data_IF_550843749932
#
_entry.id   IF_550843749932
#
_cell.length_a   1.000
_cell.length_b   1.000
_cell.length_c   1.000
_cell.angle_alpha   90.00
_cell.angle_beta   90.00
_cell.angle_gamma   90.00
#
_symmetry.space_group_name_H-M   'P 1'
#
loop_
_entity.id
_entity.type
_entity.pdbx_description
1 polymer ?
#
# COMPACT_ATOMS: atom_id res chain seq x y z
N UNK A 1 3.56 8.08 28.26
CA UNK A 1 3.39 9.39 28.86
C UNK A 1 1.71 9.27 29.22
N UNK A 2 0.90 9.70 30.41
CA UNK A 2 -0.82 9.56 30.26
C UNK A 2 -0.91 11.30 31.44
N UNK A 3 -2.14 11.51 30.74
CA UNK A 3 -2.37 12.50 31.85
C UNK A 3 -4.32 12.51 31.64
N UNK A 4 -4.68 11.95 33.25
CA UNK A 4 -6.14 12.06 33.13
C UNK A 4 -6.57 10.45 31.99
N UNK A 5 -7.51 10.96 30.85
CA UNK A 5 -7.70 10.41 30.19
C UNK A 5 -6.95 9.98 28.74
N UNK A 6 -6.01 11.28 28.65
CA UNK A 6 -5.27 11.21 27.45
C UNK A 6 -3.78 10.28 27.45
N UNK A 7 -3.38 10.05 26.70
CA UNK A 7 -2.43 9.02 26.55
C UNK A 7 -1.38 9.25 24.97
N UNK A 8 -0.16 9.21 25.49
CA UNK A 8 0.87 9.93 24.34
C UNK A 8 2.03 8.72 24.46
N UNK A 9 2.17 8.36 23.06
CA UNK A 9 3.60 7.99 22.39
C UNK A 9 3.61 8.75 21.32
N UNK A 10 5.37 8.33 21.08
CA UNK A 10 6.43 9.08 20.13
C UNK A 10 6.51 7.16 18.99
N UNK A 11 6.32 6.19 19.56
CA UNK A 11 6.09 4.87 18.80
C UNK A 11 4.86 4.97 17.95
N UNK A 12 5.89 5.14 16.53
CA UNK A 12 4.73 4.78 15.38
C UNK A 12 4.62 2.85 15.27
N UNK A 13 3.05 2.70 15.17
CA UNK A 13 2.74 1.18 14.78
C UNK A 13 2.80 0.56 16.12
N UNK A 14 2.87 1.30 17.27
CA UNK A 14 2.50 0.45 18.69
C UNK A 14 1.43 -0.54 18.63
N UNK A 15 0.34 -0.10 17.90
CA UNK A 15 -1.11 -0.59 17.61
C UNK A 15 -1.11 -1.42 16.59
N UNK A 16 0.13 -1.91 16.05
CA UNK A 16 0.17 -3.18 15.15
C UNK A 16 0.45 -4.17 16.22
N UNK A 17 1.17 -4.18 17.05
CA UNK A 17 1.69 -5.30 17.94
C UNK A 17 0.09 -5.68 18.45
N UNK A 18 -0.55 -6.50 17.87
CA UNK A 18 -1.47 -7.63 18.36
C UNK A 18 -1.67 -7.75 19.55
N UNK A 19 -0.89 -7.92 20.32
CA UNK A 19 -1.11 -8.05 21.83
C UNK A 19 -1.21 -7.00 22.79
N UNK A 20 -0.31 -6.12 22.39
CA UNK A 20 -0.38 -4.62 22.67
C UNK A 20 -1.61 -3.78 22.79
N UNK A 21 -2.13 -3.87 21.41
CA UNK A 21 -3.36 -3.42 21.24
C UNK A 21 -4.43 -3.52 21.84
N UNK A 22 -4.70 -5.17 21.82
CA UNK A 22 -5.73 -6.23 22.91
C UNK A 22 -5.43 -5.67 24.19
N UNK A 23 -4.41 -6.04 24.62
CA UNK A 23 -4.37 -4.87 26.08
C UNK A 23 -4.65 -3.93 26.14
N UNK A 24 -4.23 -3.09 25.70
CA UNK A 24 -4.13 -0.95 25.67
C UNK A 24 -6.23 -1.22 25.56
N UNK A 25 -6.77 -2.01 24.39
CA UNK A 25 -8.23 -1.30 24.60
C UNK A 25 -8.74 -2.18 25.25
N UNK A 26 -8.31 -3.29 26.10
CA UNK A 26 -9.16 -2.98 27.65
C UNK A 26 -8.53 -2.70 28.66
N UNK A 27 -7.83 -2.22 28.73
CA UNK A 27 -7.58 -0.35 29.65
C UNK A 27 -8.33 0.34 29.23
N UNK A 28 -8.63 0.81 28.04
CA UNK A 28 -9.57 1.78 27.85
C UNK A 28 -10.87 1.67 27.89
N UNK A 29 -11.40 0.46 27.46
CA UNK A 29 -12.73 -0.46 27.90
C UNK A 29 -12.59 -0.20 29.23
N UNK A 30 -12.00 -0.67 29.95
CA UNK A 30 -12.11 -0.13 31.92
C UNK A 30 -12.26 1.40 31.72
N UNK A 31 -11.28 1.66 31.78
CA UNK A 31 -11.35 3.04 31.98
C UNK A 31 -13.11 3.88 31.34
N UNK A 32 -13.27 3.92 29.97
CA UNK A 32 -14.68 4.43 29.72
C UNK A 32 -15.64 3.53 30.55
N UNK A 33 -15.28 2.44 31.18
CA UNK A 33 -16.74 1.93 31.51
C UNK A 33 -17.63 1.05 31.00
N UNK A 34 -17.24 0.73 29.73
CA UNK A 34 -18.05 -0.34 28.46
C UNK A 34 -17.12 -1.47 28.57
N UNK A 35 -18.31 -2.08 28.40
CA UNK A 35 -18.06 -3.76 27.85
C UNK A 35 -17.53 -3.77 26.55
N UNK A 36 -15.90 -3.53 26.37
CA UNK A 36 -15.78 -4.29 25.20
C UNK A 36 -14.50 -5.18 25.35
N UNK A 37 -14.65 -6.12 24.50
CA UNK A 37 -13.79 -7.40 24.14
C UNK A 37 -12.92 -7.42 23.38
N UNK A 38 -11.46 -7.57 22.91
CA UNK A 38 -10.82 -7.09 21.83
C UNK A 38 -11.44 -8.43 20.86
N UNK A 39 -11.47 -8.90 19.61
CA UNK A 39 -11.44 -9.68 18.99
C UNK A 39 -10.05 -10.32 19.09
N UNK A 40 -10.22 -12.08 18.99
CA UNK A 40 -8.72 -12.61 19.63
C UNK A 40 -8.14 -13.30 18.03
N UNK A 41 -8.98 -13.23 17.07
CA UNK A 41 -8.33 -13.83 15.79
C UNK A 41 -8.11 -12.69 14.80
N UNK A 42 -8.18 -11.24 15.23
CA UNK A 42 -7.63 -10.23 14.18
C UNK A 42 -6.37 -9.93 14.64
N UNK A 43 -5.56 -10.10 13.60
CA UNK A 43 -3.98 -10.33 13.31
C UNK A 43 -3.61 -9.06 12.15
N UNK A 44 -2.66 -8.48 13.03
CA UNK A 44 -2.14 -6.80 12.19
C UNK A 44 -1.46 -7.66 10.82
N UNK A 45 -0.54 -9.01 11.25
CA UNK A 45 0.57 -9.65 10.49
C UNK A 45 -0.02 -9.65 9.23
N UNK A 46 -1.64 -11.03 9.35
CA UNK A 46 -2.06 -11.63 8.21
C UNK A 46 -2.51 -10.59 7.74
N UNK A 47 -3.34 -9.70 8.23
CA UNK A 47 -4.09 -8.38 7.45
C UNK A 47 -2.82 -7.47 6.07
N UNK A 48 -1.97 -7.65 7.22
CA UNK A 48 -1.12 -6.98 5.99
C UNK A 48 -0.16 -7.54 4.93
N UNK A 49 0.23 -8.76 5.21
CA UNK A 49 0.50 -10.08 4.40
C UNK A 49 -0.23 -9.84 3.34
N UNK A 50 -1.66 -10.37 3.47
CA UNK A 50 -3.39 -10.03 2.32
C UNK A 50 -2.88 -8.99 1.44
N UNK A 51 -2.56 -7.60 2.27
CA UNK A 51 -2.79 -6.35 1.36
C UNK A 51 -1.48 -6.33 0.68
N UNK A 52 -0.19 -6.84 0.76
CA UNK A 52 0.83 -7.11 0.49
C UNK A 52 0.70 -7.51 -1.37
N UNK A 53 -0.13 -8.90 -0.95
CA UNK A 53 -0.36 -10.08 -1.91
C UNK A 53 -0.77 -9.76 -3.32
N UNK A 54 -2.03 -8.44 -2.37
CA UNK A 54 -3.20 -7.70 -3.14
C UNK A 54 -2.29 -6.72 -4.02
N UNK A 55 -1.42 -6.00 -3.43
CA UNK A 55 -0.30 -4.93 -4.36
C UNK A 55 0.55 -5.70 -4.91
N UNK A 56 1.10 -7.04 -4.97
CA UNK A 56 1.46 -8.03 -5.87
C UNK A 56 0.99 -7.93 -7.32
N UNK A 57 -0.31 -8.46 -7.22
CA UNK A 57 -1.41 -8.91 -7.90
C UNK A 57 -1.66 -7.99 -9.06
N UNK A 58 -2.14 -6.73 -8.22
CA UNK A 58 -2.07 -5.16 -8.62
C UNK A 58 -0.90 -5.21 -9.80
N UNK A 59 0.49 -5.24 -9.42
CA UNK A 59 1.41 -4.70 -10.31
C UNK A 59 1.55 -5.66 -10.95
N UNK A 60 1.32 -6.98 -10.76
CA UNK A 60 1.28 -8.08 -11.86
C UNK A 60 0.66 -8.11 -13.20
N UNK A 61 -0.51 -8.18 -12.72
CA UNK A 61 -1.90 -7.60 -13.52
C UNK A 61 -1.93 -6.59 -14.33
N UNK A 62 -1.78 -5.23 -14.17
CA UNK A 62 -2.12 -4.23 -14.66
C UNK A 62 -0.49 -3.03 -14.57
N UNK A 63 0.46 -3.64 -13.78
CA UNK A 63 1.60 -2.55 -14.45
C UNK A 63 2.80 -3.37 -15.50
N UNK A 64 2.99 -2.07 -16.58
CA UNK A 64 4.21 -2.78 -17.77
C UNK A 64 4.87 -2.94 -16.73
N UNK A 65 5.97 -3.82 -16.21
CA UNK A 65 7.11 -4.07 -15.61
C UNK A 65 8.00 -4.01 -16.62
N UNK A 66 7.96 -4.38 -17.51
CA UNK A 66 8.87 -4.35 -18.52
C UNK A 66 9.46 -2.78 -18.74
N UNK A 67 8.38 -1.62 -19.38
CA UNK A 67 8.67 -0.26 -19.25
C UNK A 67 9.23 0.27 -17.82
N UNK A 68 9.27 -0.54 -16.85
CA UNK A 68 9.37 -0.23 -15.51
C UNK A 68 10.95 -0.22 -15.44
N UNK A 69 11.25 -1.30 -15.94
CA UNK A 69 12.81 -1.87 -15.82
C UNK A 69 13.49 -1.16 -17.39
N UNK A 70 12.79 -0.64 -18.54
CA UNK A 70 13.11 0.23 -19.41
C UNK A 70 13.94 1.38 -18.97
N UNK A 71 13.21 1.99 -17.86
CA UNK A 71 13.39 3.37 -17.29
C UNK A 71 14.57 3.25 -16.25
N UNK A 72 14.28 2.17 -15.53
CA UNK A 72 15.35 2.28 -14.26
C UNK A 72 16.34 1.61 -14.67
N UNK A 73 16.98 0.92 -16.23
CA UNK A 73 18.14 0.46 -16.48
C UNK A 73 18.58 1.95 -17.42
N UNK A 74 17.48 2.57 -18.06
CA UNK A 74 18.12 3.38 -18.82
C UNK A 74 17.66 5.21 -18.60
N UNK A 75 17.33 5.15 -17.78
CA UNK A 75 16.36 6.25 -17.32
C UNK A 75 15.23 7.14 -17.89
N UNK A 76 15.12 8.13 -17.62
CA UNK A 76 13.87 9.13 -18.02
C UNK A 76 14.53 9.87 -19.80
N UNK A 77 13.16 9.23 -20.72
CA UNK A 77 13.48 9.56 -21.93
C UNK A 77 13.50 11.18 -22.07
N UNK A 78 14.87 11.33 -23.33
CA UNK A 78 15.35 12.84 -23.12
C UNK A 78 14.31 13.58 -23.19
N UNK A 79 14.36 15.34 -23.37
CA UNK A 79 12.90 16.19 -23.55
C UNK A 79 11.74 16.15 -22.71
N UNK A 80 11.89 15.89 -21.68
CA UNK A 80 10.62 15.51 -20.65
C UNK A 80 11.33 16.37 -19.92
N UNK A 81 9.70 17.68 -19.27
CA UNK A 81 10.14 18.55 -18.29
C UNK A 81 10.34 18.22 -17.04
N UNK A 82 11.07 18.81 -16.25
CA UNK A 82 11.29 18.51 -15.02
C UNK A 82 10.40 19.11 -14.13
N UNK A 83 9.73 18.38 -13.02
CA UNK A 83 8.78 18.79 -11.91
C UNK A 83 9.38 19.41 -10.68
N UNK A 84 9.66 20.50 -10.44
CA UNK A 84 9.98 21.35 -9.60
C UNK A 84 9.40 19.74 -7.87
N UNK A 85 10.64 20.36 -7.10
CA UNK A 85 11.76 20.70 -7.11
C UNK A 85 13.14 20.23 -7.95
N UNK A 86 12.95 19.55 -8.32
CA UNK A 86 13.76 18.10 -9.03
C UNK A 86 14.58 18.61 -10.30
N UNK A 87 14.34 19.56 -10.80
CA UNK A 87 15.26 19.85 -12.07
C UNK A 87 16.68 19.89 -11.51
N UNK A 88 17.56 19.55 -12.37
CA UNK A 88 18.91 19.85 -11.89
C UNK A 88 19.36 20.84 -12.01
N UNK A 89 20.19 21.56 -11.44
CA UNK A 89 20.63 22.57 -11.80
C UNK A 89 20.95 23.40 -12.78
N UNK A 90 20.12 24.59 -13.12
CA UNK A 90 20.27 25.09 -14.86
C UNK A 90 21.94 24.86 -14.83
N UNK A 91 22.46 24.26 -16.26
CA UNK A 91 24.27 24.51 -16.73
C UNK A 91 23.93 26.04 -17.14
N UNK A 92 24.24 26.87 -17.05
CA UNK A 92 24.65 27.99 -17.55
C UNK A 92 25.14 27.70 -19.20
N UNK A 93 24.13 27.87 -20.07
CA UNK A 93 24.23 27.79 -21.61
C UNK A 93 23.55 26.83 -22.59
N UNK A 94 22.72 26.42 -22.35
CA UNK A 94 21.63 26.07 -23.35
C UNK A 94 20.30 26.73 -23.40
N UNK A 95 20.26 27.41 -24.43
CA UNK A 95 18.97 27.90 -25.00
C UNK A 95 17.26 27.34 -24.33
N UNK A 96 16.63 27.99 -24.05
CA UNK A 96 15.16 27.62 -24.10
C UNK A 96 14.55 27.80 -24.95
N UNK A 97 14.18 25.73 -25.65
CA UNK A 97 12.93 25.85 -26.84
C UNK A 97 11.99 25.54 -25.67
N UNK A 98 11.53 26.37 -26.73
CA UNK A 98 9.74 26.64 -26.05
C UNK A 98 9.03 25.02 -27.04
N UNK A 99 8.79 24.42 -26.06
CA UNK A 99 8.60 23.09 -26.73
C UNK A 99 6.75 23.22 -26.85
N UNK A 100 6.61 23.20 -28.10
CA UNK A 100 5.04 22.67 -28.59
C UNK A 100 4.08 21.77 -28.22
N UNK A 101 2.73 22.14 -26.90
CA UNK A 101 1.88 21.40 -26.65
C UNK A 101 2.02 19.62 -27.49
N UNK A 102 2.19 18.52 -27.01
CA UNK A 102 1.96 17.63 -27.78
C UNK A 102 -0.08 17.59 -27.92
N UNK A 103 -0.23 16.57 -29.26
CA UNK A 103 -1.77 16.45 -29.29
C UNK A 103 -2.44 15.56 -28.57
N UNK A 104 -3.59 15.77 -28.26
CA UNK A 104 -4.41 15.27 -27.10
C UNK A 104 -4.78 13.91 -28.56
N UNK A 105 -4.18 12.30 -28.35
CA UNK A 105 -4.35 11.56 -29.08
C UNK A 105 -4.90 10.98 -27.55
N UNK A 106 -6.21 10.67 -27.40
CA UNK A 106 -6.51 9.67 -26.20
C UNK A 106 -7.03 8.64 -27.29
N UNK A 107 -6.37 7.14 -27.20
CA UNK A 107 -6.98 6.08 -27.80
C UNK A 107 -7.72 5.39 -26.61
N UNK A 108 -9.14 5.15 -26.66
CA UNK A 108 -10.16 4.55 -25.66
C UNK A 108 -9.75 3.24 -25.68
N UNK A 109 -9.39 2.46 -24.59
CA UNK A 109 -9.14 1.20 -24.65
C UNK A 109 -10.97 0.29 -25.33
N UNK A 110 -10.98 -0.07 -26.05
CA UNK A 110 -11.73 -1.43 -26.70
C UNK A 110 -11.55 -2.54 -25.85
N UNK A 111 -13.45 -2.76 -25.38
CA UNK A 111 -13.54 -4.19 -25.19
C UNK A 111 -12.87 -4.46 -23.99
N UNK A 112 -13.96 -4.08 -23.09
CA UNK A 112 -13.53 -5.04 -21.54
C UNK A 112 -15.61 -5.94 -21.65
N UNK A 113 -15.49 -7.10 -22.20
CA UNK A 113 -16.65 -8.03 -22.01
C UNK A 113 -16.43 -8.54 -21.08
N UNK A 114 -17.95 -8.62 -19.89
CA UNK A 114 -18.15 -9.09 -19.01
C UNK A 114 -19.34 -10.15 -19.24
N UNK A 115 -18.70 -10.94 -19.48
CA UNK A 115 -19.65 -12.27 -18.79
C UNK A 115 -19.03 -13.33 -18.25
N UNK A 116 -18.91 -13.82 -17.36
CA UNK A 116 -20.05 -14.59 -16.54
C UNK A 116 -20.07 -15.67 -16.62
N UNK A 117 -19.40 -16.66 -15.10
CA UNK A 117 -19.98 -17.54 -14.81
C UNK A 117 -19.04 -18.26 -13.46
N UNK A 118 -19.57 -18.30 -12.62
CA UNK A 118 -19.85 -19.29 -11.54
C UNK A 118 -18.44 -20.40 -11.30
N UNK A 119 -17.95 -20.45 -9.87
CA UNK A 119 -16.94 -21.73 -9.66
C UNK A 119 -16.39 -21.36 -8.26
N UNK A 120 -17.28 -21.66 -6.76
CA UNK A 120 -17.13 -22.18 -6.03
C UNK A 120 -16.36 -23.08 -5.81
N UNK A 121 -15.48 -23.02 -5.07
CA UNK A 121 -14.30 -24.43 -4.74
C UNK A 121 -13.61 -24.36 -3.83
N UNK A 122 -14.53 -24.87 -2.40
CA UNK A 122 -13.11 -25.69 -1.58
C UNK A 122 -12.56 -24.67 -0.85
N UNK A 123 -12.52 -24.53 0.45
CA UNK A 123 -11.84 -23.75 1.96
C UNK A 123 -11.09 -25.57 2.06
N UNK A 124 -9.61 -25.61 2.04
CA UNK A 124 -8.86 -26.55 2.46
C UNK A 124 -8.37 -25.80 3.85
N UNK A 125 -8.73 -26.38 4.89
CA UNK A 125 -7.94 -26.10 6.28
C UNK A 125 -6.81 -27.05 6.43
N UNK A 126 -6.08 -25.95 6.72
CA UNK A 126 -4.62 -26.66 6.71
C UNK A 126 -4.41 -26.51 8.31
N UNK A 127 -4.49 -27.80 8.92
CA UNK A 127 -4.33 -27.60 10.48
C UNK A 127 -2.69 -27.25 10.92
N UNK A 128 -2.92 -26.36 12.64
CA UNK A 128 -2.13 -26.45 12.92
C UNK A 128 -0.94 -27.05 13.63
N UNK A 129 0.14 -27.92 13.34
CA UNK A 129 1.24 -28.60 14.37
C UNK A 129 2.12 -27.33 14.46
N UNK A 130 2.13 -26.88 16.13
CA UNK A 130 3.27 -25.96 16.23
C UNK A 130 3.51 -26.99 17.56
N UNK A 131 4.75 -27.62 17.72
CA UNK A 131 5.20 -28.35 18.80
C UNK A 131 6.01 -27.29 19.60
N UNK A 132 6.17 -27.62 21.06
CA UNK A 132 6.69 -26.73 21.74
C UNK A 132 8.37 -26.87 21.33
N UNK A 133 9.19 -25.29 21.85
CA UNK A 133 10.31 -24.64 22.61
C UNK A 133 10.18 -23.53 23.14
#
# INVERSE_FOLDING_TARGET
CRVGAVWGTHWHGSLESDGFRRRFLVEVARAAGRRFVPAPDTSFGVLREEQLDRLGDLVEEHADTDALWRLIEGGAPSGLPFVPPGAPPAVAGAAESRGAAPDPAHQSPEGLDFAGSAGLGQVAEHHVDQEAK
#
